data_IF_386455980876
#
_entry.id   IF_386455980876
#
_cell.length_a   1.000
_cell.length_b   1.000
_cell.length_c   1.000
_cell.angle_alpha   90.00
_cell.angle_beta   90.00
_cell.angle_gamma   90.00
#
_symmetry.space_group_name_H-M   'P 1'
#
loop_
_entity.id
_entity.type
_entity.pdbx_description
1 polymer ?
#
# COMPACT_ATOMS: atom_id res chain seq x y z
N UNK A 1 -7.72 -34.32 3.31
CA UNK A 1 -7.83 -33.10 3.79
C UNK A 1 -6.37 -33.05 4.38
N UNK A 2 -5.19 -32.48 3.72
CA UNK A 2 -4.19 -32.83 4.51
C UNK A 2 -3.72 -30.72 4.40
N UNK A 3 -4.49 -30.14 5.73
CA UNK A 3 -4.62 -29.25 6.09
C UNK A 3 -3.42 -28.55 6.88
N UNK A 4 -1.89 -29.44 6.79
CA UNK A 4 -1.34 -28.78 8.22
C UNK A 4 0.05 -29.14 7.64
N UNK A 5 0.95 -28.07 7.00
CA UNK A 5 2.03 -27.67 7.22
C UNK A 5 2.75 -26.69 6.18
N UNK A 6 2.60 -25.10 6.77
CA UNK A 6 2.87 -24.23 5.62
C UNK A 6 3.09 -23.44 6.97
N UNK A 7 3.21 -23.32 8.00
CA UNK A 7 3.99 -22.50 9.45
C UNK A 7 5.27 -21.75 9.18
N UNK A 8 6.00 -21.83 8.26
CA UNK A 8 7.60 -21.34 8.32
C UNK A 8 7.19 -19.92 7.50
N UNK A 9 7.43 -18.45 8.36
CA UNK A 9 7.72 -17.64 7.85
C UNK A 9 7.95 -17.56 6.33
N UNK A 10 8.86 -18.58 6.22
CA UNK A 10 8.84 -18.05 4.22
C UNK A 10 8.23 -18.72 3.38
N UNK A 11 7.21 -19.59 3.92
CA UNK A 11 6.49 -20.36 3.38
C UNK A 11 5.29 -19.42 2.92
N UNK A 12 4.71 -18.38 3.80
CA UNK A 12 3.60 -17.48 3.82
C UNK A 12 4.06 -16.38 3.54
N UNK A 13 5.63 -16.04 3.09
CA UNK A 13 6.10 -14.94 2.52
C UNK A 13 5.78 -15.40 1.22
N UNK A 14 5.82 -16.71 0.89
CA UNK A 14 5.88 -17.23 -0.69
C UNK A 14 4.71 -17.33 -1.27
N UNK A 15 3.64 -17.74 -0.15
CA UNK A 15 2.05 -17.16 -0.28
C UNK A 15 2.22 -15.76 -0.83
N UNK A 16 2.84 -15.07 -0.09
CA UNK A 16 1.75 -13.38 -0.54
C UNK A 16 2.61 -13.27 -1.80
N UNK A 17 3.79 -13.85 -1.99
CA UNK A 17 4.43 -13.45 -3.20
C UNK A 17 3.83 -14.01 -4.14
N UNK A 18 3.06 -15.48 -4.34
CA UNK A 18 2.44 -16.03 -5.58
C UNK A 18 0.75 -14.98 -5.94
N UNK A 19 0.80 -14.69 -4.44
CA UNK A 19 -0.62 -13.86 -4.62
C UNK A 19 -0.47 -12.23 -5.35
N UNK A 20 0.51 -11.70 -5.22
CA UNK A 20 1.30 -10.43 -5.92
C UNK A 20 1.86 -10.55 -7.01
N UNK A 21 2.34 -11.80 -7.84
CA UNK A 21 2.40 -12.49 -9.40
C UNK A 21 1.20 -12.58 -9.91
N UNK A 22 0.64 -12.91 -9.48
CA UNK A 22 -0.82 -12.89 -10.19
C UNK A 22 -1.41 -11.43 -10.58
N UNK A 23 -1.32 -10.97 -9.88
CA UNK A 23 -1.32 -9.07 -9.80
C UNK A 23 -0.52 -8.47 -10.79
N UNK A 24 0.51 -8.86 -11.24
CA UNK A 24 1.96 -8.16 -11.76
C UNK A 24 2.93 -7.34 -11.05
N UNK A 25 2.02 -7.55 -9.16
CA UNK A 25 2.96 -6.31 -8.83
C UNK A 25 4.38 -6.76 -8.01
N UNK A 26 4.63 -7.71 -8.11
CA UNK A 26 5.91 -8.40 -8.00
C UNK A 26 6.86 -7.54 -8.92
N UNK A 27 8.08 -7.48 -7.90
CA UNK A 27 9.15 -7.10 -8.20
C UNK A 27 9.95 -8.44 -8.55
N UNK A 28 11.12 -8.28 -9.92
CA UNK A 28 12.13 -9.24 -10.51
C UNK A 28 12.71 -10.13 -9.36
N UNK A 29 13.45 -9.38 -8.23
CA UNK A 29 14.28 -9.77 -6.93
C UNK A 29 13.30 -10.69 -6.21
N UNK A 30 12.04 -10.43 -5.95
CA UNK A 30 10.78 -11.01 -5.29
C UNK A 30 10.22 -12.08 -6.26
N UNK A 31 10.18 -12.22 -7.61
CA UNK A 31 10.17 -12.89 -8.62
C UNK A 31 11.04 -14.25 -8.67
N UNK A 32 12.05 -14.26 -7.92
CA UNK A 32 13.67 -15.06 -8.27
C UNK A 32 13.59 -15.34 -6.86
N UNK A 33 13.15 -14.84 -5.81
CA UNK A 33 13.03 -15.53 -4.49
C UNK A 33 11.80 -16.56 -4.44
N UNK A 34 10.71 -15.93 -5.14
CA UNK A 34 9.70 -17.02 -5.02
C UNK A 34 10.26 -18.23 -6.29
N UNK A 35 10.52 -17.75 -6.88
CA UNK A 35 10.80 -19.30 -7.77
C UNK A 35 11.67 -20.01 -6.99
N UNK A 36 12.79 -19.56 -6.31
CA UNK A 36 13.47 -20.30 -5.72
C UNK A 36 13.28 -21.13 -4.60
N UNK A 37 12.38 -20.85 -3.90
CA UNK A 37 11.46 -21.55 -3.14
C UNK A 37 10.61 -22.25 -3.60
N UNK A 38 9.89 -21.92 -4.49
CA UNK A 38 8.83 -23.21 -5.23
C UNK A 38 9.52 -24.16 -5.82
N UNK A 39 11.34 -24.37 -6.61
CA UNK A 39 11.72 -25.12 -6.64
C UNK A 39 12.00 -26.19 -5.38
N UNK A 40 11.87 -26.15 -4.32
CA UNK A 40 12.40 -26.58 -2.87
C UNK A 40 11.49 -27.05 -2.14
N UNK A 41 9.89 -26.52 -2.31
CA UNK A 41 8.70 -26.54 -1.56
C UNK A 41 7.26 -26.70 -2.36
N UNK A 42 7.18 -28.53 -2.16
CA UNK A 42 6.62 -28.98 -3.18
C UNK A 42 4.88 -28.43 -2.72
N UNK A 43 4.60 -27.95 -1.08
CA UNK A 43 3.23 -27.79 -0.70
C UNK A 43 2.90 -26.36 -2.11
N UNK A 44 3.99 -25.11 -0.85
CA UNK A 44 4.04 -24.30 -1.94
C UNK A 44 4.10 -24.06 -3.67
N UNK A 45 4.61 -24.84 -4.18
CA UNK A 45 4.74 -25.14 -5.55
C UNK A 45 3.16 -25.95 -6.14
N UNK A 46 2.66 -26.67 -5.23
CA UNK A 46 1.25 -26.56 -5.31
C UNK A 46 0.07 -26.10 -5.13
N UNK A 47 0.70 -24.66 -4.24
CA UNK A 47 -0.42 -23.74 -4.16
C UNK A 47 -0.37 -22.93 -4.90
N UNK A 48 0.67 -22.44 -5.32
CA UNK A 48 0.80 -21.35 -6.44
C UNK A 48 -0.12 -22.14 -7.83
N UNK A 49 0.48 -23.14 -8.39
CA UNK A 49 -0.33 -23.97 -9.68
C UNK A 49 -1.75 -23.92 -9.28
N UNK A 50 -2.07 -23.92 -7.99
CA UNK A 50 -3.88 -24.21 -7.84
C UNK A 50 -4.30 -22.59 -7.81
N UNK A 51 -3.62 -21.94 -7.33
CA UNK A 51 -4.01 -20.14 -7.53
C UNK A 51 -4.05 -19.75 -8.59
N UNK A 52 -2.85 -20.40 -9.31
CA UNK A 52 -2.65 -19.72 -10.68
C UNK A 52 -4.26 -20.27 -11.48
N UNK A 53 -4.69 -21.41 -11.49
CA UNK A 53 -5.58 -22.11 -12.09
C UNK A 53 -6.83 -21.33 -11.97
N UNK A 54 -6.77 -21.32 -10.43
CA UNK A 54 -8.24 -20.84 -9.70
C UNK A 54 -8.48 -19.58 -10.75
N UNK A 55 -7.42 -18.46 -10.59
CA UNK A 55 -7.78 -17.14 -10.77
C UNK A 55 -8.05 -17.25 -12.43
N UNK A 56 -6.73 -18.22 -13.09
CA UNK A 56 -7.39 -18.08 -14.42
C UNK A 56 -8.79 -18.95 -15.20
N UNK A 57 -9.73 -19.35 -14.26
CA UNK A 57 -10.55 -19.79 -14.72
C UNK A 57 -12.02 -18.91 -14.42
N UNK A 58 -11.42 -17.82 -13.18
CA UNK A 58 -12.02 -16.53 -13.04
C UNK A 58 -11.79 -15.60 -13.75
N UNK A 59 -11.21 -15.74 -14.50
CA UNK A 59 -10.50 -14.34 -15.38
C UNK A 59 -11.03 -14.88 -17.02
N UNK A 60 -11.11 -16.07 -17.06
CA UNK A 60 -11.65 -16.08 -18.03
C UNK A 60 -13.41 -16.73 -18.28
N UNK A 61 -13.97 -16.84 -17.06
CA UNK A 61 -15.62 -16.80 -16.89
C UNK A 61 -16.11 -15.63 -17.50
N UNK A 62 -17.35 -15.87 -18.11
CA UNK A 62 -17.81 -14.83 -18.44
C UNK A 62 -18.77 -13.76 -17.49
N UNK A 63 -18.55 -12.70 -17.37
CA UNK A 63 -19.32 -12.01 -16.04
C UNK A 63 -20.38 -12.38 -16.21
N UNK A 64 -20.77 -12.48 -15.29
CA UNK A 64 -22.33 -12.73 -14.14
C UNK A 64 -23.25 -11.80 -14.75
N UNK A 65 -24.43 -11.28 -15.05
CA UNK A 65 -25.12 -10.80 -14.98
C UNK A 65 -25.88 -10.36 -13.90
N UNK A 66 -25.74 -8.97 -13.27
CA UNK A 66 -26.01 -8.60 -12.32
C UNK A 66 -27.79 -8.32 -12.32
N UNK A 67 -28.64 -9.04 -11.33
CA UNK A 67 -30.26 -9.19 -11.42
C UNK A 67 -30.56 -7.62 -11.07
N UNK A 68 -30.06 -7.00 -10.36
CA UNK A 68 -30.53 -5.50 -10.31
C UNK A 68 -29.04 -4.81 -10.52
N UNK A 69 -29.31 -3.12 -10.88
CA UNK A 69 -28.25 -2.14 -11.24
C UNK A 69 -27.60 -2.29 -9.80
N UNK A 70 -26.25 -1.98 -9.74
CA UNK A 70 -25.18 -1.68 -8.38
C UNK A 70 -25.82 -0.40 -7.83
N UNK A 71 -26.26 -0.21 -6.87
CA UNK A 71 -26.63 1.18 -6.13
C UNK A 71 -25.36 2.41 -6.84
N UNK A 72 -25.95 3.37 -7.46
CA UNK A 72 -25.28 4.52 -7.66
C UNK A 72 -24.91 4.96 -6.21
N UNK A 73 -23.74 4.94 -6.21
CA UNK A 73 -23.45 6.24 -4.88
C UNK A 73 -23.88 7.63 -5.31
N UNK A 74 -24.73 8.37 -4.97
CA UNK A 74 -25.11 9.48 -5.39
C UNK A 74 -23.79 9.67 -5.09
N UNK A 75 -23.22 11.05 -5.98
CA UNK A 75 -22.33 12.52 -5.45
C UNK A 75 -22.56 13.09 -4.56
N UNK A 76 -21.87 13.14 -3.38
CA UNK A 76 -21.93 14.04 -2.08
C UNK A 76 -21.94 15.42 -2.81
N UNK A 77 -23.37 15.76 -2.56
CA UNK A 77 -23.68 17.22 -2.90
C UNK A 77 -22.79 18.24 -2.33
N UNK A 78 -21.16 18.25 -2.30
CA UNK A 78 -20.44 18.85 -1.40
C UNK A 78 -19.77 20.19 -2.04
N UNK A 79 -20.75 20.70 -3.30
CA UNK A 79 -20.53 22.35 -3.71
C UNK A 79 -21.25 23.44 -3.31
N UNK A 80 -22.14 23.42 -2.76
CA UNK A 80 -22.87 24.40 -2.04
C UNK A 80 -22.51 25.27 -0.67
N UNK A 81 -21.35 24.11 -0.04
CA UNK A 81 -21.23 24.53 0.95
C UNK A 81 -19.83 25.60 1.04
N UNK A 82 -19.21 25.20 0.10
CA UNK A 82 -17.64 26.29 -0.05
C UNK A 82 -18.06 27.76 -0.84
N UNK A 83 -19.43 28.09 -1.63
CA UNK A 83 -19.85 28.91 -1.72
C UNK A 83 -20.31 29.87 -0.60
N UNK A 84 -20.91 29.46 0.10
CA UNK A 84 -21.83 30.10 1.18
C UNK A 84 -20.08 30.23 2.29
N UNK A 85 -18.91 29.81 2.52
CA UNK A 85 -18.20 29.79 3.15
C UNK A 85 -17.44 31.15 2.96
N UNK A 86 -17.41 31.33 1.63
CA UNK A 86 -16.51 32.57 0.64
C UNK A 86 -17.48 33.71 1.04
N UNK A 87 -18.36 33.33 0.96
CA UNK A 87 -19.68 34.81 0.99
C UNK A 87 -19.28 35.38 2.68
N UNK A 88 -19.08 34.43 3.18
CA UNK A 88 -18.97 34.64 4.95
C UNK A 88 -17.33 35.28 5.61
N UNK A 89 -16.43 34.47 4.38
CA UNK A 89 -14.86 35.05 4.89
C UNK A 89 -15.17 36.68 4.18
N UNK A 90 -15.61 37.10 3.13
CA UNK A 90 -15.76 38.43 2.51
C UNK A 90 -15.91 39.62 3.55
N UNK A 91 -17.05 38.72 4.23
CA UNK A 91 -17.70 39.94 5.29
C UNK A 91 -16.69 39.70 6.02
N UNK A 92 -16.53 39.05 6.99
CA UNK A 92 -15.21 39.70 8.01
C UNK A 92 -14.08 40.44 7.75
N UNK A 93 -13.58 40.45 6.23
CA UNK A 93 -12.55 41.20 5.99
C UNK A 93 -12.75 42.76 5.85
N UNK A 94 -13.58 42.22 5.12
CA UNK A 94 -14.00 44.19 4.92
C UNK A 94 -14.80 44.98 6.53
N UNK A 95 -15.27 43.68 7.63
CA UNK A 95 -15.29 44.84 8.99
C UNK A 95 -13.93 44.94 9.47
N UNK A 96 -13.01 43.69 9.58
CA UNK A 96 -11.62 44.20 9.68
C UNK A 96 -10.84 45.34 9.49
N UNK A 97 -11.11 45.42 7.94
CA UNK A 97 -10.56 46.55 7.43
C UNK A 97 -10.49 48.38 7.88
N UNK A 98 -12.40 48.21 8.00
CA UNK A 98 -12.79 49.71 8.45
C UNK A 98 -12.51 49.87 10.06
N UNK A 99 -13.32 48.26 10.55
CA UNK A 99 -12.68 48.47 12.08
C UNK A 99 -10.85 49.29 12.57
N UNK A 100 -10.22 48.68 11.85
CA UNK A 100 -8.33 48.74 11.81
C UNK A 100 -8.24 50.10 11.70
N UNK A 101 -8.47 50.54 10.76
CA UNK A 101 -8.41 51.97 10.00
C UNK A 101 -8.71 53.39 11.23
N UNK A 102 -9.84 52.88 11.86
CA UNK A 102 -10.40 53.61 13.30
C UNK A 102 -9.83 53.14 14.40
N UNK A 103 -9.01 52.08 14.52
CA UNK A 103 -8.62 51.83 16.13
C UNK A 103 -7.30 52.15 16.04
N UNK A 104 -6.57 52.47 14.77
CA UNK A 104 -5.27 52.67 14.18
C UNK A 104 -4.94 54.20 14.90
N UNK A 105 -5.74 55.25 15.00
CA UNK A 105 -6.38 56.50 15.65
C UNK A 105 -6.50 56.70 17.08
N UNK A 106 -6.89 55.05 17.69
CA UNK A 106 -7.56 55.38 19.10
C UNK A 106 -6.67 54.60 20.00
N UNK A 107 -5.53 54.01 20.19
CA UNK A 107 -4.38 53.55 21.36
C UNK A 107 -3.44 53.03 20.60
N UNK A 108 -1.91 53.19 20.80
CA UNK A 108 -1.64 53.67 22.30
C UNK A 108 -2.46 52.86 23.38
N UNK A 109 -2.41 51.38 23.18
CA UNK A 109 -2.02 50.97 24.33
C UNK A 109 -2.38 49.32 24.20
N UNK A 110 -1.28 48.70 24.64
CA UNK A 110 -1.92 46.89 25.56
C UNK A 110 -2.55 45.63 24.26
N UNK A 111 -1.70 44.84 23.59
CA UNK A 111 -1.88 43.80 23.37
C UNK A 111 -2.59 42.29 23.71
N UNK A 112 -3.32 41.91 23.09
CA UNK A 112 -3.20 40.44 23.50
C UNK A 112 -3.59 39.25 22.39
N UNK A 113 -2.58 38.37 22.24
CA UNK A 113 -2.19 37.32 21.43
C UNK A 113 -3.32 36.30 21.49
N UNK A 114 -4.73 35.40 20.50
CA UNK A 114 -5.13 34.96 20.31
C UNK A 114 -4.62 33.47 19.91
N UNK A 115 -4.80 32.38 20.31
CA UNK A 115 -4.05 30.84 19.96
C UNK A 115 -4.75 30.70 18.80
N UNK A 116 -3.99 29.73 17.92
CA UNK A 116 -5.01 29.14 16.93
C UNK A 116 -4.67 27.87 17.20
N UNK A 117 -5.75 26.37 16.82
CA UNK A 117 -5.15 25.15 17.27
C UNK A 117 -4.72 24.32 16.33
N UNK A 118 -3.88 24.36 15.92
CA UNK A 118 -3.50 23.14 14.68
C UNK A 118 -3.98 21.62 15.01
N UNK A 119 -4.52 21.52 13.43
CA UNK A 119 -5.25 20.32 13.83
C UNK A 119 -3.98 19.24 12.71
N UNK A 120 -3.89 17.99 13.45
CA UNK A 120 -2.76 16.75 12.72
C UNK A 120 -3.10 16.00 11.93
N UNK A 121 -2.98 16.29 10.53
CA UNK A 121 -3.76 14.87 9.73
C UNK A 121 -3.34 13.67 10.51
N UNK A 122 -4.15 12.61 10.46
CA UNK A 122 -3.55 11.10 10.54
C UNK A 122 -2.67 10.49 9.69
N UNK A 123 -1.89 10.20 9.77
CA UNK A 123 -0.71 9.36 8.85
C UNK A 123 -1.14 8.05 8.92
N UNK A 124 -1.71 7.56 7.29
CA UNK A 124 -1.67 5.91 7.34
C UNK A 124 -0.32 5.56 7.10
N UNK A 125 0.22 5.12 8.33
CA UNK A 125 1.42 3.46 8.47
C UNK A 125 1.43 2.71 7.44
N UNK A 126 2.20 2.55 6.44
CA UNK A 126 2.84 1.79 5.11
C UNK A 126 3.30 0.47 6.10
N UNK A 127 3.24 -0.50 5.65
CA UNK A 127 3.58 -2.41 6.35
C UNK A 127 4.76 -1.91 5.88
N UNK A 128 5.63 -0.99 4.94
CA UNK A 128 7.19 -1.73 4.30
C UNK A 128 7.94 -1.00 6.09
N UNK A 129 7.16 -0.61 7.01
CA UNK A 129 8.28 -0.40 8.19
C UNK A 129 8.74 -1.84 8.91
N UNK A 130 8.27 -3.10 8.45
CA UNK A 130 8.86 -3.97 9.22
C UNK A 130 9.88 -4.99 8.36
N UNK A 131 10.14 -4.26 7.23
CA UNK A 131 11.09 -4.89 6.58
C UNK A 131 12.66 -4.49 6.84
N UNK A 132 12.91 -4.08 8.22
CA UNK A 132 14.27 -3.17 8.38
C UNK A 132 15.11 -4.33 9.70
N UNK A 133 14.67 -5.52 10.20
CA UNK A 133 15.40 -6.13 10.86
C UNK A 133 16.15 -7.77 10.00
N UNK A 134 15.71 -8.04 9.01
CA UNK A 134 16.25 -9.27 8.02
C UNK A 134 17.44 -8.74 7.49
N UNK A 135 18.56 -8.26 8.07
CA UNK A 135 20.20 -8.45 7.76
C UNK A 135 20.42 -9.78 7.93
N UNK A 136 21.15 -10.28 6.36
CA UNK A 136 22.04 -10.47 6.03
C UNK A 136 22.87 -12.19 6.25
N UNK A 137 22.08 -12.71 7.76
CA UNK A 137 23.28 -13.95 8.51
C UNK A 137 22.22 -15.48 8.02
N UNK A 138 21.92 -15.37 6.47
CA UNK A 138 21.71 -16.68 6.19
C UNK A 138 21.85 -17.21 4.73
N UNK A 139 22.68 -16.05 3.90
CA UNK A 139 23.16 -16.60 2.86
C UNK A 139 24.68 -17.41 3.45
N UNK A 140 24.85 -19.08 3.51
CA UNK A 140 25.72 -19.76 3.81
C UNK A 140 26.11 -19.87 2.19
N UNK A 141 27.53 -19.68 1.78
CA UNK A 141 27.77 -19.84 0.78
C UNK A 141 28.01 -21.93 0.94
N UNK A 142 27.52 -22.15 -0.67
CA UNK A 142 27.87 -23.88 -0.28
C UNK A 142 29.39 -23.94 -0.80
N UNK A 143 30.60 -24.55 -0.25
CA UNK A 143 31.60 -25.05 -0.89
C UNK A 143 31.59 -26.68 -1.55
N UNK A 144 31.07 -26.48 -2.42
CA UNK A 144 31.37 -27.64 -3.40
C UNK A 144 30.69 -27.69 -4.67
N UNK A 145 31.43 -26.30 -5.38
CA UNK A 145 31.35 -26.46 -7.00
C UNK A 145 32.86 -26.70 -7.15
N UNK A 146 32.94 -28.12 -7.13
CA UNK A 146 34.19 -29.15 -8.20
C UNK A 146 33.83 -28.83 -9.70
N UNK A 147 34.52 -27.94 -9.91
CA UNK A 147 35.37 -27.81 -11.20
C UNK A 147 35.89 -29.38 -11.72
N UNK A 148 34.99 -30.49 -12.42
CA UNK A 148 35.20 -30.94 -13.04
C UNK A 148 36.16 -30.54 -14.13
N UNK A 149 37.58 -30.44 -14.13
CA UNK A 149 38.06 -30.54 -15.36
C UNK A 149 38.52 -32.08 -15.54
N UNK A 150 37.39 -32.41 -16.98
CA UNK A 150 38.00 -33.26 -17.57
C UNK A 150 38.65 -32.53 -18.91
N UNK A 151 40.08 -32.58 -18.55
CA UNK A 151 40.74 -32.17 -19.82
C UNK A 151 40.27 -34.15 -20.39
N UNK A 152 40.45 -33.95 -21.87
CA UNK A 152 40.94 -35.20 -23.02
C UNK A 152 42.55 -35.06 -22.40
N UNK A 153 42.74 -36.09 -22.72
CA UNK A 153 43.52 -36.49 -24.25
C UNK A 153 43.11 -38.20 -24.89
N UNK A 154 43.24 -37.83 -26.08
CA UNK A 154 43.68 -38.99 -27.32
C UNK A 154 43.81 -40.23 -26.80
#
# INVERSE_FOLDING_TARGET
>A
MDDVKSSSPLCERAQEWASLDLDGELSAFEGRLLQSHLERCAPCNSFAARLDGFTAQLRLAPPESLRRPPMALSPARGGSGLRAGAAAAALLVAAIGLGGFLAARADDGSGQAGRALVTAPIIATSPDATLRPLRLTSLRPRPDLGFAKHLLPL
#
